data_IF_531150337814
#
_entry.id   IF_531150337814
#
_cell.length_a   1.000
_cell.length_b   1.000
_cell.length_c   1.000
_cell.angle_alpha   90.00
_cell.angle_beta   90.00
_cell.angle_gamma   90.00
#
_symmetry.space_group_name_H-M   'P 1'
#
loop_
_entity.id
_entity.type
_entity.pdbx_description
1 polymer ?
#
# COMPACT_ATOMS: atom_id res chain seq x y z
N UNK A 1 10.94 5.04 4.92
CA UNK A 1 11.16 4.18 3.54
C UNK A 1 11.23 5.22 2.31
N UNK A 2 11.75 4.97 1.32
CA UNK A 2 11.76 5.76 0.39
C UNK A 2 10.49 6.01 -0.31
N UNK A 3 9.78 7.03 -0.24
CA UNK A 3 8.18 7.46 -0.44
C UNK A 3 8.06 7.87 -1.84
N UNK A 4 8.98 7.74 -2.48
CA UNK A 4 8.77 7.39 -4.45
C UNK A 4 7.86 6.71 -4.94
N UNK A 5 6.93 7.05 -5.19
CA UNK A 5 5.47 6.56 -5.99
C UNK A 5 5.47 6.03 -6.82
N UNK A 6 6.81 7.11 -7.60
CA UNK A 6 7.19 6.66 -9.12
C UNK A 6 8.54 6.92 -9.36
N UNK A 7 9.18 5.74 -9.78
CA UNK A 7 10.72 5.95 -10.04
C UNK A 7 10.70 5.85 -11.55
N UNK A 8 11.90 6.72 -12.36
CA UNK A 8 12.48 6.80 -13.28
C UNK A 8 13.06 5.63 -14.16
N UNK A 9 13.29 4.99 -15.16
CA UNK A 9 14.37 3.69 -15.22
C UNK A 9 14.44 4.01 -17.00
N UNK A 10 15.73 3.61 -17.20
CA UNK A 10 15.83 3.17 -18.73
C UNK A 10 15.43 1.88 -19.08
N UNK A 11 14.71 1.80 -20.00
CA UNK A 11 13.74 0.82 -20.60
C UNK A 11 14.44 1.12 -22.16
N UNK A 12 14.02 -0.39 -23.02
CA UNK A 12 13.91 -0.88 -24.17
C UNK A 12 12.54 -0.65 -24.76
N UNK A 13 12.06 0.00 -25.71
CA UNK A 13 10.48 0.07 -26.15
C UNK A 13 10.59 -0.40 -27.38
N UNK A 14 9.34 -0.62 -27.63
CA UNK A 14 9.32 -1.80 -29.19
C UNK A 14 8.26 -0.73 -29.20
N UNK A 15 8.39 -0.04 -30.58
CA UNK A 15 7.08 0.61 -31.21
C UNK A 15 7.71 0.65 -33.19
N UNK A 16 6.45 0.58 -33.69
CA UNK A 16 6.27 0.90 -35.11
C UNK A 16 7.62 -0.22 -35.91
N UNK A 17 8.17 -1.40 -35.44
CA UNK A 17 8.86 -2.82 -35.99
C UNK A 17 10.69 -1.86 -35.58
N UNK A 18 10.53 -0.99 -34.17
CA UNK A 18 11.93 -0.72 -34.09
C UNK A 18 12.03 -0.87 -32.41
N UNK A 19 13.57 -1.11 -31.88
CA UNK A 19 13.62 -0.80 -30.90
C UNK A 19 14.47 -0.08 -30.56
N UNK A 20 14.51 0.94 -29.35
CA UNK A 20 14.71 2.23 -28.82
C UNK A 20 15.30 2.15 -27.49
N UNK A 21 16.07 2.26 -26.82
CA UNK A 21 16.75 3.08 -25.46
C UNK A 21 15.48 4.61 -25.32
N UNK A 22 14.88 4.11 -23.98
CA UNK A 22 13.87 5.64 -23.63
C UNK A 22 14.00 5.31 -22.05
N UNK A 23 13.75 6.39 -21.51
CA UNK A 23 13.22 6.25 -20.09
C UNK A 23 11.67 6.30 -19.92
N UNK A 24 11.41 5.68 -19.10
CA UNK A 24 10.04 5.66 -18.61
C UNK A 24 9.49 5.16 -16.81
N UNK A 25 8.45 5.64 -16.39
CA UNK A 25 8.12 6.24 -15.15
C UNK A 25 7.27 4.63 -14.71
N UNK A 26 7.73 3.90 -13.33
CA UNK A 26 7.07 2.87 -13.29
C UNK A 26 6.97 2.72 -11.49
N UNK A 27 5.62 2.71 -11.23
CA UNK A 27 4.94 3.23 -10.40
C UNK A 27 5.74 2.06 -8.81
N UNK A 28 5.91 2.26 -7.32
CA UNK A 28 6.18 1.65 -6.77
C UNK A 28 5.11 0.70 -5.93
N UNK A 29 5.32 -0.64 -5.70
CA UNK A 29 4.28 -1.71 -5.17
C UNK A 29 4.80 -1.89 -4.12
N UNK A 30 3.72 -2.12 -2.90
CA UNK A 30 4.45 -2.73 -1.72
C UNK A 30 3.29 -3.28 -1.22
N UNK A 31 3.79 -4.72 -0.52
CA UNK A 31 2.71 -5.28 0.09
C UNK A 31 2.89 -4.93 1.65
N UNK A 32 1.52 -4.29 1.87
CA UNK A 32 0.82 -4.24 3.19
C UNK A 32 -0.18 -5.33 3.97
N UNK A 33 0.50 -6.02 4.85
CA UNK A 33 -0.28 -7.10 5.93
C UNK A 33 -1.07 -6.15 7.18
N UNK A 34 -2.53 -6.35 6.82
CA UNK A 34 -3.47 -5.39 8.07
C UNK A 34 -3.47 -6.59 9.10
N UNK A 35 -3.04 -6.76 9.98
CA UNK A 35 -3.44 -7.25 11.41
C UNK A 35 -4.31 -6.60 12.28
N UNK A 36 -5.59 -7.04 12.58
CA UNK A 36 -6.87 -7.00 13.26
C UNK A 36 -7.02 -7.44 14.77
N UNK A 37 -6.43 -6.78 15.68
CA UNK A 37 -6.40 -7.55 17.43
C UNK A 37 -5.71 -8.66 17.02
N UNK A 38 -4.46 -8.48 16.77
CA UNK A 38 -3.63 -9.69 16.76
C UNK A 38 -3.36 -11.11 15.88
N UNK A 39 -4.82 -10.52 14.62
CA UNK A 39 -4.87 -11.86 14.10
C UNK A 39 -4.70 -11.06 12.44
N UNK A 40 -4.02 -11.95 11.43
CA UNK A 40 -3.68 -11.62 10.22
C UNK A 40 -5.22 -11.12 9.61
N UNK A 41 -5.95 -10.37 8.94
CA UNK A 41 -6.85 -9.60 8.50
C UNK A 41 -6.82 -9.72 6.91
N UNK A 42 -5.95 -9.07 6.76
CA UNK A 42 -5.68 -9.19 5.38
C UNK A 42 -4.15 -8.91 4.84
N UNK A 43 -3.93 -9.02 3.60
CA UNK A 43 -2.41 -8.46 3.12
C UNK A 43 -2.63 -8.14 1.45
N UNK A 44 -2.62 -6.64 1.27
CA UNK A 44 -2.64 -5.73 0.22
C UNK A 44 -1.69 -5.45 -0.63
N UNK A 45 -1.59 -5.41 -1.76
CA UNK A 45 -0.05 -4.45 -2.90
C UNK A 45 -1.09 -3.05 -2.90
N UNK A 46 -0.33 -2.34 -2.19
CA UNK A 46 -0.75 -0.70 -1.95
C UNK A 46 1.07 0.25 -2.93
N UNK A 47 0.70 1.51 -2.50
CA UNK A 47 1.78 2.23 -3.20
C UNK A 47 2.33 2.81 -2.17
N UNK A 48 3.33 3.06 -1.31
CA UNK A 48 4.29 3.09 -0.31
C UNK A 48 3.63 4.85 0.71
N UNK A 49 2.57 4.85 0.57
CA UNK A 49 2.29 6.43 1.06
C UNK A 49 0.74 6.36 1.43
N UNK A 50 0.54 7.11 2.42
CA UNK A 50 -1.12 7.36 2.88
C UNK A 50 -1.68 5.90 3.32
N UNK A 51 -0.63 5.17 4.21
CA UNK A 51 -1.15 3.63 4.48
C UNK A 51 -2.44 3.75 5.77
N UNK A 52 -2.31 4.95 6.32
CA UNK A 52 -2.89 4.90 8.04
C UNK A 52 -4.73 4.94 7.39
N UNK A 53 -4.87 6.20 6.27
CA UNK A 53 -6.15 6.52 5.33
C UNK A 53 -6.54 5.26 4.43
N UNK A 54 -5.51 4.36 3.69
CA UNK A 54 -5.48 3.06 2.98
C UNK A 54 -6.21 1.90 4.29
N UNK A 55 -5.75 1.70 4.94
CA UNK A 55 -6.01 0.75 6.19
C UNK A 55 -7.38 1.30 6.79
N UNK A 56 -8.02 2.48 7.37
CA UNK A 56 -9.23 2.75 7.59
C UNK A 56 -10.05 2.77 6.52
N UNK A 57 -10.07 3.18 5.53
CA UNK A 57 -10.48 3.04 4.54
C UNK A 57 -10.79 1.68 3.78
N UNK A 58 -10.17 0.80 4.02
CA UNK A 58 -10.34 -0.93 3.73
C UNK A 58 -11.18 -1.46 4.92
N UNK A 59 -10.82 -1.01 6.19
CA UNK A 59 -11.58 -1.87 7.11
C UNK A 59 -13.21 -0.89 7.07
N UNK A 60 -12.72 -0.03 6.58
CA UNK A 60 -14.71 0.62 6.28
C UNK A 60 -15.26 -0.31 5.34
N UNK A 61 -14.53 -0.47 4.39
CA UNK A 61 -15.10 -1.00 3.20
C UNK A 61 -15.38 -2.61 3.39
N UNK A 62 -14.42 -3.57 4.10
CA UNK A 62 -14.76 -4.68 4.49
C UNK A 62 -15.82 -4.84 5.75
N UNK A 63 -16.65 -3.69 6.10
CA UNK A 63 -17.60 -3.65 7.41
C UNK A 63 -16.62 -4.46 8.32
N UNK A 64 -15.34 -3.92 8.86
CA UNK A 64 -14.34 -4.61 10.09
C UNK A 64 -15.01 -3.64 10.81
N UNK A 65 -15.07 -2.24 10.21
CA UNK A 65 -15.83 -1.16 11.27
C UNK A 65 -17.00 -0.51 10.63
N UNK A 66 -17.67 0.12 11.32
CA UNK A 66 -18.70 0.70 10.79
C UNK A 66 -19.18 2.15 11.26
N UNK A 67 -18.26 2.53 12.26
CA UNK A 67 -18.04 4.11 13.15
C UNK A 67 -16.98 4.12 13.58
N UNK A 68 -16.16 5.42 13.23
CA UNK A 68 -14.71 5.79 13.76
C UNK A 68 -14.37 5.33 14.92
N UNK A 69 -15.14 5.28 16.21
CA UNK A 69 -14.92 4.94 17.22
C UNK A 69 -15.00 3.43 17.93
N UNK A 70 -14.72 2.62 16.76
CA UNK A 70 -14.86 1.44 16.64
C UNK A 70 -13.36 1.35 17.08
N UNK A 71 -12.49 2.59 16.28
CA UNK A 71 -10.83 1.76 15.90
C UNK A 71 -10.58 2.51 17.27
N UNK A 72 -9.71 1.49 18.44
CA UNK A 72 -8.69 2.01 19.41
C UNK A 72 -7.68 2.40 19.14
N UNK A 73 -6.92 1.97 17.93
CA UNK A 73 -5.32 2.50 17.83
C UNK A 73 -5.29 1.98 16.07
N UNK A 74 -4.25 2.85 15.34
CA UNK A 74 -4.01 1.94 14.30
C UNK A 74 -2.46 2.72 14.25
N UNK A 75 -1.20 1.38 14.50
CA UNK A 75 0.43 1.66 14.02
C UNK A 75 0.56 0.70 12.53
N UNK A 76 1.49 1.93 11.84
CA UNK A 76 1.90 1.86 10.61
C UNK A 76 3.50 0.95 10.84
N UNK A 77 3.69 -0.07 11.12
CA UNK A 77 5.42 -0.59 10.89
C UNK A 77 5.86 -0.48 9.00
N UNK A 78 6.13 0.78 8.55
CA UNK A 78 6.34 1.02 7.32
C UNK A 78 7.04 -0.14 6.96
N UNK A 79 8.42 0.28 7.92
CA UNK A 79 9.54 -1.05 7.66
C UNK A 79 9.62 -2.14 7.36
N UNK A 80 8.32 -2.97 7.98
CA UNK A 80 7.77 -4.30 8.01
C UNK A 80 6.99 -4.62 6.98
N UNK A 81 6.24 -3.64 6.01
CA UNK A 81 4.97 -3.82 5.70
C UNK A 81 3.98 -4.67 6.47
N UNK A 82 4.03 -4.09 8.24
CA UNK A 82 2.54 -4.02 8.65
C UNK A 82 1.65 -2.90 8.98
N UNK A 83 0.51 -3.11 9.45
CA UNK A 83 -0.33 -2.52 9.98
C UNK A 83 -1.31 -2.65 11.25
N UNK A 84 -0.92 -3.07 11.95
CA UNK A 84 -1.38 -3.09 13.68
C UNK A 84 -2.68 -2.65 13.53
N UNK A 85 -3.72 -2.77 14.10
CA UNK A 85 -5.11 -2.41 14.27
C UNK A 85 -5.41 -2.80 15.34
N UNK A 86 -6.22 -2.13 16.41
CA UNK A 86 -7.22 -2.51 17.33
C UNK A 86 -8.02 -2.03 17.54
N UNK A 87 -9.61 -2.75 17.81
CA UNK A 87 -10.77 -2.36 17.19
C UNK A 87 -11.44 -2.48 18.86
N UNK A 88 -12.51 -1.82 19.05
CA UNK A 88 -13.01 -1.78 20.30
C UNK A 88 -14.00 -3.21 20.54
#
# INVERSE_FOLDING_TARGET
MNNDVSSNQSIIRYENGQLFATEDFYVTEFPLTIMVNGEEFATIICSPTNMEELVLGFLASEGAILKRDELKSIQIDDSKGFAHVELT
#
